data_IF_785229442176
#
_entry.id   IF_785229442176
#
_cell.length_a   1.000
_cell.length_b   1.000
_cell.length_c   1.000
_cell.angle_alpha   90.00
_cell.angle_beta   90.00
_cell.angle_gamma   90.00
#
_symmetry.space_group_name_H-M   'P 1'
#
loop_
_entity.id
_entity.type
_entity.pdbx_description
1 polymer ?
#
# COMPACT_ATOMS: atom_id res chain seq x y z
N UNK A 1 4.49 13.09 -24.13
CA UNK A 1 3.98 13.23 -23.13
C UNK A 1 2.74 13.42 -22.53
N UNK A 2 2.80 12.42 -21.44
CA UNK A 2 1.19 11.43 -20.82
C UNK A 2 0.27 12.79 -20.84
N UNK A 3 -0.86 12.46 -21.21
CA UNK A 3 -2.33 13.27 -20.76
C UNK A 3 -2.50 12.73 -18.90
N UNK A 4 -2.12 13.93 -18.03
CA UNK A 4 -2.64 13.42 -16.80
C UNK A 4 -4.70 13.43 -16.55
N UNK A 5 -4.92 12.38 -15.94
CA UNK A 5 -6.13 12.87 -16.07
C UNK A 5 -6.26 13.23 -14.55
N UNK A 6 -7.63 13.99 -14.23
CA UNK A 6 -7.93 13.74 -12.40
C UNK A 6 -8.10 12.16 -11.42
N UNK A 7 -9.03 11.50 -12.59
CA UNK A 7 -9.23 9.99 -12.59
C UNK A 7 -7.79 9.28 -12.35
N UNK A 8 -6.31 9.62 -12.71
CA UNK A 8 -5.51 8.61 -12.08
C UNK A 8 -5.19 8.59 -11.05
N UNK A 9 -4.79 7.43 -11.16
CA UNK A 9 -3.95 7.19 -9.44
C UNK A 9 -2.49 7.85 -9.21
N UNK A 10 -2.01 7.93 -7.99
CA UNK A 10 -0.98 8.51 -8.05
C UNK A 10 -0.44 8.16 -6.72
N UNK A 11 1.26 7.98 -6.80
CA UNK A 11 1.61 7.90 -5.45
C UNK A 11 3.28 8.32 -5.50
N UNK A 12 3.62 8.99 -4.03
CA UNK A 12 4.99 9.05 -3.97
C UNK A 12 5.08 9.15 -2.22
N UNK A 13 6.50 9.47 -2.03
CA UNK A 13 7.17 9.57 -1.05
C UNK A 13 6.71 11.12 -0.77
N UNK A 14 5.71 10.41 1.08
CA UNK A 14 5.70 11.75 1.51
C UNK A 14 6.27 11.89 2.79
N UNK A 15 7.47 11.83 3.02
CA UNK A 15 8.43 12.14 4.20
C UNK A 15 9.81 12.87 3.43
N UNK A 16 10.36 13.09 3.73
CA UNK A 16 11.98 14.34 3.60
C UNK A 16 12.86 12.86 3.31
N UNK A 17 13.64 13.34 2.44
CA UNK A 17 14.98 12.29 2.15
C UNK A 17 16.02 12.34 3.24
N UNK A 18 15.96 10.88 3.78
CA UNK A 18 17.35 10.95 4.40
C UNK A 18 16.74 9.45 5.52
N UNK A 19 17.42 9.18 6.00
CA UNK A 19 17.45 8.32 7.71
C UNK A 19 16.13 8.81 8.73
N UNK A 20 15.71 8.13 8.84
CA UNK A 20 14.42 8.40 9.81
C UNK A 20 13.60 7.15 10.56
N UNK A 21 13.51 6.99 11.63
CA UNK A 21 12.64 6.10 12.13
C UNK A 21 11.46 5.93 11.61
N UNK A 22 11.06 6.40 10.59
CA UNK A 22 9.28 6.19 9.89
C UNK A 22 9.36 6.71 8.16
N UNK A 23 9.18 6.15 7.54
CA UNK A 23 9.18 6.93 6.03
C UNK A 23 7.62 6.45 5.25
N UNK A 24 6.70 7.31 4.49
CA UNK A 24 5.39 7.32 4.63
C UNK A 24 5.47 7.50 2.90
N UNK A 25 5.36 6.04 2.35
CA UNK A 25 4.32 6.25 0.89
C UNK A 25 3.14 6.36 0.61
N UNK A 26 2.71 7.66 0.34
CA UNK A 26 1.30 7.75 0.08
C UNK A 26 0.42 7.49 -1.52
N UNK A 27 -0.69 6.48 -1.23
CA UNK A 27 -1.50 6.50 -3.02
C UNK A 27 -2.81 7.56 -2.63
N UNK A 28 -3.01 7.89 -3.98
CA UNK A 28 -4.22 8.28 -3.59
C UNK A 28 -5.15 7.96 -5.42
N UNK A 29 -6.22 7.79 -6.13
CA UNK A 29 -6.70 7.87 -6.60
C UNK A 29 -7.91 6.20 -6.64
N UNK A 30 -8.24 6.27 -7.98
CA UNK A 30 -9.54 5.15 -7.65
C UNK A 30 -8.96 3.57 -7.51
N UNK A 31 -7.49 3.69 -7.90
CA UNK A 31 -6.88 2.25 -7.90
C UNK A 31 -5.81 2.18 -6.23
N UNK A 32 -5.91 3.21 -5.48
CA UNK A 32 -5.28 2.88 -4.59
C UNK A 32 -5.28 1.94 -3.65
N UNK A 33 -6.49 1.21 -2.86
CA UNK A 33 -6.87 0.46 -2.48
C UNK A 33 -6.81 -0.90 -3.35
N UNK A 34 -7.37 -0.78 -4.55
CA UNK A 34 -6.80 -2.19 -5.84
C UNK A 34 -5.53 -2.88 -6.00
N UNK A 35 -4.61 -1.75 -5.63
CA UNK A 35 -2.59 -1.94 -5.89
C UNK A 35 -2.53 -2.06 -4.31
N UNK A 36 -2.71 -1.79 -3.37
CA UNK A 36 -2.23 -1.98 -1.91
C UNK A 36 -2.84 -3.70 -1.61
N UNK A 37 -4.19 -3.62 -2.03
CA UNK A 37 -4.73 -5.52 -1.92
C UNK A 37 -3.94 -6.50 -2.72
N UNK A 38 -2.81 -5.75 -3.47
CA UNK A 38 -2.29 -6.57 -4.51
C UNK A 38 -0.59 -7.03 -3.68
N UNK A 39 -0.12 -5.81 -2.77
CA UNK A 39 0.85 -6.05 -1.77
C UNK A 39 1.07 -5.97 -0.65
N UNK A 40 -0.32 -5.46 0.11
CA UNK A 40 -0.64 -6.27 1.73
C UNK A 40 -1.11 -7.16 2.01
N UNK A 41 -0.33 -7.69 2.80
CA UNK A 41 -0.62 -8.66 3.36
C UNK A 41 -0.64 -8.16 4.99
N UNK A 42 -2.31 -8.61 5.26
CA UNK A 42 -2.66 -9.02 7.46
C UNK A 42 -2.96 -9.87 7.78
N UNK A 43 -1.84 -9.86 8.66
CA UNK A 43 -1.65 -11.11 9.64
C UNK A 43 -2.98 -12.00 9.82
N UNK A 44 -4.19 -11.24 9.81
CA UNK A 44 -5.26 -11.28 10.22
C UNK A 44 -6.28 -12.25 9.42
N UNK A 45 -5.78 -12.27 8.14
CA UNK A 45 -6.32 -12.38 6.75
C UNK A 45 -5.62 -14.42 6.70
N UNK A 46 -6.60 -15.07 6.72
CA UNK A 46 -6.55 -16.55 6.49
C UNK A 46 -6.47 -17.10 5.44
N UNK A 47 -6.99 -16.24 4.42
CA UNK A 47 -7.06 -16.23 2.61
C UNK A 47 -5.83 -15.59 1.64
N UNK A 48 -5.72 -16.19 0.98
CA UNK A 48 -4.91 -15.37 -0.26
C UNK A 48 -5.83 -15.61 -1.30
N UNK A 49 -5.86 -14.40 -2.27
CA UNK A 49 -4.95 -13.21 -1.72
C UNK A 49 -5.94 -12.79 -0.64
N UNK A 50 -5.12 -11.73 0.52
CA UNK A 50 -5.85 -11.02 1.29
C UNK A 50 -6.84 -10.21 0.92
N UNK A 51 -8.14 -10.17 1.27
CA UNK A 51 -8.66 -9.54 0.52
C UNK A 51 -8.70 -8.35 1.34
N UNK A 52 -8.52 -7.28 0.61
CA UNK A 52 -8.65 -5.62 0.91
C UNK A 52 -10.11 -5.19 1.08
N UNK A 53 -11.09 -6.27 1.42
CA UNK A 53 -12.71 -5.73 1.08
C UNK A 53 -12.89 -4.59 1.42
N UNK A 54 -12.65 -5.01 2.94
CA UNK A 54 -12.90 -3.92 3.82
C UNK A 54 -11.65 -3.21 4.84
N UNK A 55 -10.59 -2.63 3.96
CA UNK A 55 -9.95 -1.59 4.71
C UNK A 55 -10.83 -0.50 4.58
N UNK A 56 -10.84 -0.62 6.38
CA UNK A 56 -11.39 0.39 7.47
C UNK A 56 -11.20 1.68 7.29
N UNK A 57 -11.87 2.51 6.86
CA UNK A 57 -11.00 3.78 6.56
C UNK A 57 -10.65 4.90 8.20
N UNK A 58 -9.64 5.16 8.25
CA UNK A 58 -9.26 5.74 9.40
C UNK A 58 -8.79 5.32 10.76
N UNK A 59 -8.69 3.77 9.99
CA UNK A 59 -7.98 2.99 10.92
C UNK A 59 -5.99 2.43 10.67
N UNK A 60 -5.51 2.31 11.58
CA UNK A 60 -4.16 1.94 11.27
C UNK A 60 -3.93 0.38 11.02
N UNK A 61 -3.50 -0.59 10.08
CA UNK A 61 -3.58 -1.72 10.17
C UNK A 61 -1.76 -1.86 10.39
N UNK A 62 -1.88 -2.80 11.16
CA UNK A 62 -0.53 -3.64 11.00
C UNK A 62 0.22 -5.11 9.90
N UNK A 63 0.80 -5.33 8.81
CA UNK A 63 1.00 -6.04 8.41
C UNK A 63 2.31 -5.91 7.53
N UNK A 64 2.18 -6.44 6.63
CA UNK A 64 3.43 -6.92 5.67
C UNK A 64 3.73 -6.48 4.36
N UNK A 65 4.31 -5.50 3.54
CA UNK A 65 4.26 -5.51 2.04
C UNK A 65 5.11 -6.85 1.46
N UNK A 66 4.56 -7.27 0.55
CA UNK A 66 5.46 -8.22 -0.17
C UNK A 66 5.52 -8.01 -1.89
N UNK A 67 6.28 -8.11 -2.92
CA UNK A 67 6.66 -8.36 -3.77
C UNK A 67 5.40 -9.31 -4.70
N UNK A 68 5.18 -8.76 -5.19
CA UNK A 68 3.81 -10.33 -6.19
C UNK A 68 4.60 -10.94 -6.84
N UNK A 69 5.75 -10.62 -7.38
CA UNK A 69 6.15 -11.55 -7.98
C UNK A 69 7.42 -12.04 -7.07
N UNK A 70 7.95 -12.39 -6.57
CA UNK A 70 8.71 -13.21 -5.64
C UNK A 70 8.22 -13.06 -4.45
N UNK A 71 6.88 -13.10 -4.10
CA UNK A 71 6.52 -13.16 -2.65
C UNK A 71 7.36 -13.00 -1.44
N UNK A 72 8.49 -12.37 -1.57
CA UNK A 72 9.02 -11.75 -0.33
C UNK A 72 8.81 -10.57 0.42
N UNK A 73 8.95 -10.54 1.30
CA UNK A 73 8.47 -9.45 2.60
C UNK A 73 9.46 -8.52 2.12
N UNK A 74 8.66 -7.36 1.44
CA UNK A 74 9.63 -6.17 1.41
C UNK A 74 9.72 -5.33 2.69
N UNK A 75 8.62 -4.88 3.46
CA UNK A 75 8.52 -4.32 4.69
C UNK A 75 7.63 -4.87 5.90
N UNK A 76 8.14 -4.33 6.81
CA UNK A 76 6.49 -4.33 7.92
C UNK A 76 6.53 -2.73 8.12
N UNK A 77 4.75 -2.72 7.91
CA UNK A 77 4.58 -1.66 7.70
C UNK A 77 2.95 -1.58 8.34
N UNK A 78 2.92 -0.13 8.56
CA UNK A 78 1.44 0.44 9.03
C UNK A 78 0.52 0.89 8.10
N UNK A 79 -0.99 0.61 7.78
CA UNK A 79 -1.34 1.32 6.44
C UNK A 79 -2.86 2.15 7.65
#
# INVERSE_FOLDING_TARGET
MGTFSLDDTIVAIATPLGVGGIGIVKISGPQSIPILGQLFVSPSSTTEPPATDHLPSRRLIWGHIRDPQTIHNVDEVLV
#
